data_IF_650487792102
#
_entry.id   IF_650487792102
#
_cell.length_a   1.000
_cell.length_b   1.000
_cell.length_c   1.000
_cell.angle_alpha   90.00
_cell.angle_beta   90.00
_cell.angle_gamma   90.00
#
_symmetry.space_group_name_H-M   'P 1'
#
loop_
_entity.id
_entity.type
_entity.pdbx_description
1 polymer ?
#
# COMPACT_ATOMS: atom_id res chain seq x y z
N UNK A 1 15.62 5.42 -10.76
CA UNK A 1 14.34 5.14 -9.68
C UNK A 1 12.81 5.62 -10.30
N UNK A 2 11.28 5.27 -9.69
CA UNK A 2 10.45 5.96 -9.78
C UNK A 2 9.97 6.86 -8.66
N UNK A 3 9.18 7.75 -8.93
CA UNK A 3 8.83 8.71 -7.79
C UNK A 3 7.21 8.83 -8.62
N UNK A 4 6.02 9.23 -7.18
CA UNK A 4 5.74 9.44 -7.48
C UNK A 4 4.45 11.12 -7.21
N UNK A 5 4.10 11.82 -7.28
CA UNK A 5 3.25 13.17 -6.59
C UNK A 5 2.30 13.00 -7.08
N UNK A 6 1.32 13.32 -5.85
CA UNK A 6 -0.37 12.98 -5.64
C UNK A 6 -0.60 14.33 -5.23
N UNK A 7 -1.49 15.21 -6.64
CA UNK A 7 -2.68 15.59 -6.06
C UNK A 7 -4.20 15.24 -6.28
N UNK A 8 -4.59 15.83 -5.71
CA UNK A 8 -6.40 15.44 -4.78
C UNK A 8 -7.08 16.86 -5.43
N UNK A 9 -8.05 16.31 -6.46
CA UNK A 9 -8.79 17.30 -7.12
C UNK A 9 -10.18 16.43 -6.84
N UNK A 10 -11.01 17.68 -6.01
CA UNK A 10 -12.44 17.24 -4.95
C UNK A 10 -13.59 17.48 -6.16
N UNK A 11 -14.37 17.66 -5.72
CA UNK A 11 -15.72 17.49 -6.49
C UNK A 11 -16.16 19.17 -7.07
N UNK A 12 -15.25 20.12 -6.50
CA UNK A 12 -15.06 21.61 -6.57
C UNK A 12 -14.52 22.61 -7.50
N UNK A 13 -13.46 21.43 -7.77
CA UNK A 13 -12.16 21.49 -8.20
C UNK A 13 -12.41 21.72 -9.94
N UNK A 14 -12.35 22.91 -10.41
CA UNK A 14 -12.18 22.98 -12.08
C UNK A 14 -12.16 21.79 -13.22
N UNK A 15 -10.97 21.14 -12.84
CA UNK A 15 -11.05 20.19 -13.39
C UNK A 15 -11.47 18.59 -13.39
N UNK A 16 -12.17 18.88 -12.03
CA UNK A 16 -13.17 17.54 -11.89
C UNK A 16 -14.06 17.10 -12.71
N UNK A 17 -15.10 17.76 -13.63
CA UNK A 17 -15.52 17.23 -14.69
C UNK A 17 -15.05 16.26 -15.57
N UNK A 18 -13.97 17.05 -15.62
CA UNK A 18 -13.27 16.52 -17.02
C UNK A 18 -12.59 15.33 -16.45
N UNK A 19 -11.87 14.93 -15.74
CA UNK A 19 -11.92 13.74 -14.49
C UNK A 19 -12.85 12.58 -14.61
N UNK A 20 -13.49 12.51 -14.06
CA UNK A 20 -15.32 12.49 -13.99
C UNK A 20 -15.73 11.79 -15.44
N UNK A 21 -15.70 12.88 -16.30
CA UNK A 21 -16.02 12.34 -17.54
C UNK A 21 -15.26 10.76 -17.86
N UNK A 22 -13.78 10.83 -17.98
CA UNK A 22 -12.78 10.27 -18.73
C UNK A 22 -13.06 9.25 -17.49
N UNK A 23 -12.85 8.71 -16.35
CA UNK A 23 -13.49 7.93 -15.73
C UNK A 23 -14.42 7.09 -15.82
N UNK A 24 -15.54 7.71 -15.92
CA UNK A 24 -16.69 6.74 -16.88
C UNK A 24 -16.70 6.15 -18.09
N UNK A 25 -15.93 6.71 -18.81
CA UNK A 25 -15.67 6.49 -20.17
C UNK A 25 -14.68 5.08 -20.34
N UNK A 26 -13.68 5.25 -19.04
CA UNK A 26 -12.98 4.22 -18.77
C UNK A 26 -13.42 2.68 -18.33
N UNK A 27 -14.17 3.25 -17.64
CA UNK A 27 -15.57 1.77 -16.31
C UNK A 27 -15.76 1.19 -17.76
N UNK A 28 -16.39 2.22 -18.75
CA UNK A 28 -17.33 1.36 -19.83
C UNK A 28 -16.74 0.84 -20.77
N UNK A 29 -15.15 1.18 -21.18
CA UNK A 29 -14.63 0.57 -22.05
C UNK A 29 -13.92 -1.05 -21.35
N UNK A 30 -13.31 -0.82 -20.54
CA UNK A 30 -13.03 -1.83 -19.50
C UNK A 30 -14.26 -2.65 -19.25
N UNK A 31 -15.52 -2.68 -18.99
CA UNK A 31 -16.62 -3.66 -19.13
C UNK A 31 -16.93 -4.32 -20.35
N UNK A 32 -16.56 -3.44 -21.37
CA UNK A 32 -16.97 -3.17 -22.95
C UNK A 32 -15.75 -4.86 -23.46
N UNK A 33 -14.93 -4.63 -22.81
CA UNK A 33 -13.32 -5.38 -23.32
C UNK A 33 -13.48 -6.61 -22.33
N UNK A 34 -13.91 -6.44 -21.27
CA UNK A 34 -13.95 -7.71 -20.45
C UNK A 34 -15.21 -8.63 -21.02
N UNK A 35 -16.93 -7.73 -21.47
CA UNK A 35 -17.56 -8.85 -22.06
C UNK A 35 -17.16 -9.56 -23.24
N UNK A 36 -15.86 -8.76 -24.30
CA UNK A 36 -15.29 -9.78 -25.25
C UNK A 36 -14.57 -10.95 -24.52
N UNK A 37 -13.69 -10.70 -24.20
CA UNK A 37 -12.60 -11.44 -23.52
C UNK A 37 -13.15 -13.00 -22.48
N UNK A 38 -14.45 -12.34 -21.93
CA UNK A 38 -14.89 -13.79 -21.22
C UNK A 38 -15.75 -14.57 -22.21
N UNK A 39 -16.47 -13.76 -22.92
CA UNK A 39 -17.61 -14.62 -23.76
C UNK A 39 -16.65 -15.27 -24.78
N UNK A 40 -15.62 -14.49 -25.30
CA UNK A 40 -15.02 -15.80 -25.90
C UNK A 40 -14.55 -16.85 -25.31
N UNK A 41 -13.85 -16.48 -24.34
CA UNK A 41 -12.85 -17.91 -23.40
C UNK A 41 -14.28 -18.72 -23.12
N UNK A 42 -15.26 -18.40 -22.80
CA UNK A 42 -16.24 -19.18 -22.27
C UNK A 42 -17.31 -19.89 -23.45
N UNK A 43 -16.95 -19.31 -24.88
CA UNK A 43 -17.61 -19.90 -25.84
C UNK A 43 -16.78 -21.35 -26.30
N UNK A 44 -15.70 -20.93 -25.97
CA UNK A 44 -14.63 -22.33 -26.34
C UNK A 44 -15.08 -24.16 -25.85
N UNK A 45 -15.12 -24.74 -27.06
CA UNK A 45 -15.45 -25.76 -26.45
C UNK A 45 -17.09 -25.78 -26.13
N UNK A 46 -18.04 -25.17 -26.48
CA UNK A 46 -19.31 -25.15 -25.92
C UNK A 46 -20.25 -25.56 -27.55
N UNK A 47 -20.91 -26.57 -27.51
CA UNK A 47 -22.25 -26.66 -28.19
C UNK A 47 -23.13 -25.87 -28.52
N UNK A 48 -23.27 -25.24 -26.93
CA UNK A 48 -24.65 -24.45 -26.58
C UNK A 48 -24.45 -23.21 -26.45
N UNK A 49 -24.31 -21.82 -27.49
CA UNK A 49 -23.94 -20.61 -26.94
C UNK A 49 -24.75 -20.10 -26.68
N UNK A 50 -24.56 -19.36 -25.86
CA UNK A 50 -25.46 -17.86 -25.52
C UNK A 50 -25.34 -17.18 -26.50
N UNK A 51 -26.38 -15.86 -26.63
CA UNK A 51 -26.56 -15.53 -27.49
C UNK A 51 -25.60 -14.18 -26.89
N UNK A 52 -24.71 -13.64 -26.10
CA UNK A 52 -23.83 -12.82 -25.93
C UNK A 52 -22.37 -13.69 -26.55
N UNK A 53 -22.06 -15.21 -25.96
CA UNK A 53 -21.12 -15.75 -26.67
C UNK A 53 -21.27 -15.88 -28.18
N UNK A 54 -22.34 -15.96 -28.81
CA UNK A 54 -22.55 -16.14 -30.27
C UNK A 54 -22.64 -14.39 -30.81
N UNK A 55 -23.20 -13.13 -30.18
CA UNK A 55 -22.40 -11.76 -30.91
C UNK A 55 -20.88 -11.90 -30.58
N UNK A 56 -19.72 -12.21 -29.62
CA UNK A 56 -18.68 -12.24 -29.94
C UNK A 56 -18.00 -13.02 -31.13
N UNK A 57 -18.62 -14.16 -30.76
CA UNK A 57 -18.02 -14.91 -31.68
C UNK A 57 -17.84 -14.58 -33.41
N UNK A 58 -19.54 -13.59 -33.67
CA UNK A 58 -19.96 -13.38 -34.56
C UNK A 58 -18.80 -11.71 -35.36
N UNK A 59 -18.53 -11.41 -34.10
CA UNK A 59 -17.33 -10.00 -33.84
C UNK A 59 -16.12 -10.40 -34.45
N UNK A 60 -15.66 -11.59 -33.47
CA UNK A 60 -14.45 -12.47 -34.40
C UNK A 60 -14.28 -12.55 -35.25
N UNK A 61 -15.47 -12.75 -35.88
CA UNK A 61 -15.44 -13.18 -37.59
C UNK A 61 -15.01 -12.31 -38.95
N UNK A 62 -15.23 -10.94 -38.06
CA UNK A 62 -15.04 -9.85 -39.04
C UNK A 62 -13.70 -9.79 -39.12
N UNK A 63 -12.70 -10.40 -38.72
CA UNK A 63 -10.98 -10.62 -38.31
C UNK A 63 -10.92 -11.83 -39.53
N UNK A 64 -11.04 -11.44 -40.81
CA UNK A 64 -10.99 -12.42 -41.73
C UNK A 64 -9.28 -13.22 -41.50
N UNK A 65 -9.16 -14.48 -41.71
CA UNK A 65 -7.75 -15.28 -41.90
C UNK A 65 -7.21 -15.12 -40.60
N UNK A 66 -7.27 -14.64 -39.69
CA UNK A 66 -6.79 -15.10 -38.34
C UNK A 66 -7.31 -15.85 -37.31
N UNK A 67 -6.40 -16.33 -36.86
CA UNK A 67 -6.95 -17.87 -35.68
C UNK A 67 -7.27 -17.06 -34.89
N UNK A 68 -8.68 -17.79 -34.17
CA UNK A 68 -9.38 -17.57 -33.08
C UNK A 68 -8.65 -17.84 -31.87
N UNK A 69 -7.96 -17.17 -31.08
CA UNK A 69 -7.25 -17.96 -29.47
C UNK A 69 -8.68 -17.31 -28.61
N UNK A 70 -8.87 -19.00 -27.72
CA UNK A 70 -9.47 -18.77 -26.89
C UNK A 70 -9.98 -17.87 -25.61
N UNK A 71 -8.27 -17.18 -25.60
CA UNK A 71 -7.89 -16.26 -24.83
C UNK A 71 -7.84 -15.24 -25.70
N UNK A 72 -8.92 -13.86 -25.56
CA UNK A 72 -8.06 -12.51 -26.31
C UNK A 72 -6.96 -12.05 -25.57
N UNK A 73 -6.06 -11.92 -26.53
CA UNK A 73 -4.60 -10.71 -26.35
C UNK A 73 -4.94 -9.57 -26.90
N UNK A 74 -4.38 -8.24 -26.07
CA UNK A 74 -4.48 -7.29 -26.35
C UNK A 74 -4.69 -6.69 -27.77
N UNK A 75 -3.50 -7.43 -28.53
CA UNK A 75 -3.77 -7.01 -30.18
C UNK A 75 -4.92 -7.65 -30.79
N UNK A 76 -5.19 -8.72 -30.35
CA UNK A 76 -6.88 -9.28 -30.67
C UNK A 76 -8.22 -8.84 -30.27
N UNK A 77 -8.00 -8.00 -29.11
CA UNK A 77 -9.10 -7.15 -28.72
C UNK A 77 -9.01 -5.73 -29.58
N UNK A 78 -7.69 -5.48 -29.60
CA UNK A 78 -7.82 -4.01 -30.12
C UNK A 78 -8.47 -4.22 -31.48
N UNK A 79 -8.08 -5.09 -31.96
CA UNK A 79 -8.51 -5.01 -33.63
C UNK A 79 -9.97 -5.60 -33.37
N UNK A 80 -10.57 -6.13 -33.03
CA UNK A 80 -11.98 -6.06 -32.78
C UNK A 80 -12.82 -4.91 -32.85
N UNK A 81 -12.09 -4.45 -31.12
CA UNK A 81 -12.88 -2.76 -31.18
C UNK A 81 -12.89 -2.06 -32.01
N UNK A 82 -11.99 -1.93 -32.69
CA UNK A 82 -11.70 -1.12 -34.63
C UNK A 82 -12.77 -1.84 -35.30
N UNK A 83 -12.90 -3.22 -35.85
CA UNK A 83 -13.70 -3.89 -36.69
C UNK A 83 -15.24 -3.46 -36.41
N UNK A 84 -15.49 -3.70 -35.36
CA UNK A 84 -16.93 -3.24 -34.74
C UNK A 84 -17.27 -1.91 -34.54
N UNK A 85 -16.63 -0.66 -34.68
CA UNK A 85 -16.22 0.63 -34.42
C UNK A 85 -17.28 1.13 -32.88
N UNK A 86 -16.41 0.05 -31.94
CA UNK A 86 -17.06 0.16 -30.73
C UNK A 86 -17.18 1.12 -30.36
N UNK A 87 -18.30 2.05 -29.58
CA UNK A 87 -18.26 3.87 -29.39
C UNK A 87 -17.64 3.91 -27.76
N UNK A 88 -17.84 2.92 -27.02
CA UNK A 88 -16.72 3.03 -25.97
C UNK A 88 -15.04 2.97 -26.05
N UNK A 89 -14.52 2.25 -27.40
CA UNK A 89 -13.39 2.64 -27.64
C UNK A 89 -12.87 3.84 -28.58
N UNK A 90 -14.13 4.11 -29.62
CA UNK A 90 -13.75 5.94 -30.01
C UNK A 90 -14.37 6.70 -29.09
N UNK A 91 -14.49 6.74 -27.84
CA UNK A 91 -15.30 7.49 -27.16
C UNK A 91 -14.13 9.06 -26.69
N UNK A 92 -14.43 9.75 -26.00
CA UNK A 92 -13.76 10.96 -25.52
C UNK A 92 -12.46 10.61 -24.97
N UNK A 93 -11.84 9.28 -25.10
CA UNK A 93 -10.99 8.79 -24.27
C UNK A 93 -9.60 9.46 -25.10
N UNK A 94 -8.20 9.98 -24.92
CA UNK A 94 -7.48 9.87 -25.45
C UNK A 94 -6.99 8.59 -25.63
N UNK A 95 -6.80 8.48 -27.26
CA UNK A 95 -6.31 7.23 -27.86
C UNK A 95 -5.40 5.83 -27.23
N UNK A 96 -4.17 6.44 -26.28
CA UNK A 96 -3.57 5.83 -25.04
C UNK A 96 -4.01 5.57 -24.51
N UNK A 97 -4.84 6.00 -23.54
CA UNK A 97 -5.84 5.72 -22.29
C UNK A 97 -6.60 4.75 -22.78
N UNK A 98 -7.38 4.90 -23.97
CA UNK A 98 -8.27 3.83 -24.15
C UNK A 98 -7.42 2.46 -24.19
N UNK A 99 -5.84 2.33 -25.09
CA UNK A 99 -5.31 1.61 -25.09
C UNK A 99 -4.75 0.87 -24.09
N UNK A 100 -4.65 1.74 -23.22
CA UNK A 100 -4.08 1.20 -22.06
C UNK A 100 -5.16 0.69 -20.46
N UNK A 101 -6.74 0.88 -21.20
CA UNK A 101 -7.54 0.13 -20.76
C UNK A 101 -7.85 -1.38 -21.23
N UNK A 102 -8.00 -1.15 -22.41
CA UNK A 102 -7.54 -2.66 -22.91
C UNK A 102 -6.91 -3.51 -22.62
N UNK A 103 -5.64 -3.12 -22.39
CA UNK A 103 -4.04 -3.98 -21.79
C UNK A 103 -4.34 -4.17 -20.13
N UNK A 104 -5.00 -3.31 -20.06
CA UNK A 104 -5.74 -3.41 -17.94
C UNK A 104 -6.94 -4.99 -17.87
N UNK A 105 -7.41 -4.74 -19.25
CA UNK A 105 -8.62 -5.69 -18.97
C UNK A 105 -7.75 -7.29 -19.27
N UNK A 106 -6.84 -7.38 -20.31
CA UNK A 106 -6.09 -8.71 -21.29
C UNK A 106 -5.42 -8.91 -19.24
N UNK A 107 -4.71 -8.06 -18.78
CA UNK A 107 -4.07 -8.57 -17.85
C UNK A 107 -4.45 -8.98 -16.69
N UNK A 108 -5.89 -7.97 -16.42
CA UNK A 108 -6.51 -8.66 -15.47
C UNK A 108 -6.63 -10.40 -15.56
N UNK A 109 -7.48 -10.27 -16.76
CA UNK A 109 -7.58 -11.99 -16.99
C UNK A 109 -6.53 -12.91 -16.95
N UNK A 110 -5.41 -12.42 -17.59
CA UNK A 110 -3.99 -13.50 -17.47
C UNK A 110 -3.58 -13.66 -15.84
N UNK A 111 -4.17 -12.70 -15.28
CA UNK A 111 -3.64 -12.96 -13.94
C UNK A 111 -4.60 -13.88 -12.90
N UNK A 112 -5.71 -13.68 -13.46
CA UNK A 112 -6.81 -15.30 -13.51
C UNK A 112 -6.42 -16.39 -14.00
N UNK A 113 -6.05 -16.45 -15.32
CA UNK A 113 -5.53 -17.93 -15.14
C UNK A 113 -4.31 -18.05 -14.55
N UNK A 114 -2.96 -17.59 -14.96
CA UNK A 114 -1.87 -17.68 -13.25
C UNK A 114 -2.52 -18.00 -11.99
N UNK A 115 -3.68 -17.81 -11.74
CA UNK A 115 -3.75 -17.74 -10.38
C UNK A 115 -4.58 -19.06 -10.46
N UNK A 116 -5.54 -19.24 -11.19
CA UNK A 116 -6.11 -20.92 -11.20
C UNK A 116 -5.16 -22.00 -11.97
N UNK A 117 -3.91 -21.59 -12.58
CA UNK A 117 -2.82 -22.71 -12.27
C UNK A 117 -2.04 -22.88 -11.05
N UNK A 118 -1.87 -21.95 -10.41
CA UNK A 118 -1.23 -22.02 -9.25
C UNK A 118 -2.27 -22.66 -8.35
N UNK A 119 -3.67 -22.38 -8.26
CA UNK A 119 -4.29 -22.82 -7.37
C UNK A 119 -4.89 -24.82 -7.35
N UNK A 120 -5.03 -25.26 -8.89
CA UNK A 120 -4.78 -26.18 -9.10
C UNK A 120 -3.53 -27.05 -8.92
N UNK A 121 -2.27 -26.88 -8.68
CA UNK A 121 -1.26 -26.67 -8.13
C UNK A 121 -1.10 -27.10 -6.58
N UNK A 122 -2.10 -26.37 -5.96
CA UNK A 122 -1.46 -26.08 -4.25
C UNK A 122 -3.15 -24.93 -4.06
N UNK A 123 -4.05 -25.67 -3.80
CA UNK A 123 -5.15 -25.37 -3.50
C UNK A 123 -4.53 -24.67 -2.23
N UNK A 124 -4.14 -25.30 -1.09
CA UNK A 124 -3.99 -24.50 0.33
C UNK A 124 -3.16 -23.17 -0.11
N UNK A 125 -2.88 -22.59 -0.86
CA UNK A 125 -2.22 -21.29 -0.59
C UNK A 125 -2.83 -20.32 -1.31
N UNK A 126 -4.42 -21.07 -1.15
CA UNK A 126 -5.74 -19.81 -1.70
C UNK A 126 -6.79 -19.99 -0.30
N UNK A 127 -7.23 -19.09 0.03
CA UNK A 127 -8.67 -18.76 0.92
C UNK A 127 -9.62 -19.71 0.33
N UNK A 128 -9.45 -20.08 -1.28
CA UNK A 128 -10.70 -20.29 -2.47
C UNK A 128 -10.61 -20.49 -3.75
N UNK A 129 -10.78 -21.07 -4.43
CA UNK A 129 -10.45 -20.93 -5.60
C UNK A 129 -10.49 -19.88 -6.68
N UNK A 130 -10.04 -19.30 -7.05
CA UNK A 130 -10.13 -17.99 -8.30
C UNK A 130 -10.97 -18.01 -8.53
N UNK A 131 -11.73 -16.81 -8.86
CA UNK A 131 -12.80 -16.65 -9.46
C UNK A 131 -12.47 -15.62 -10.90
N UNK A 132 -13.48 -16.04 -12.18
CA UNK A 132 -13.34 -15.03 -13.33
C UNK A 132 -13.51 -13.51 -12.78
N UNK A 133 -12.35 -12.98 -13.67
CA UNK A 133 -12.83 -11.51 -13.77
C UNK A 133 -14.72 -10.84 -13.48
N UNK A 134 -14.77 -9.85 -12.76
CA UNK A 134 -16.23 -9.35 -12.94
C UNK A 134 -16.50 -7.85 -13.57
N UNK A 135 -17.17 -7.65 -13.82
CA UNK A 135 -18.04 -6.25 -14.53
C UNK A 135 -17.34 -4.99 -13.26
N UNK A 136 -17.17 -4.29 -13.59
CA UNK A 136 -17.15 -3.32 -12.54
C UNK A 136 -18.54 -2.30 -12.21
N UNK A 137 -18.45 -2.60 -10.91
CA UNK A 137 -20.13 -2.19 -10.19
C UNK A 137 -19.74 -0.51 -10.17
N UNK A 138 -18.70 -0.11 -9.78
CA UNK A 138 -18.68 1.20 -9.14
C UNK A 138 -18.85 2.25 -10.91
N UNK A 139 -19.89 3.32 -10.71
CA UNK A 139 -19.60 4.47 -11.88
C UNK A 139 -18.03 4.77 -12.66
N UNK A 140 -17.47 4.81 -12.12
CA UNK A 140 -16.36 5.46 -12.17
C UNK A 140 -14.72 4.50 -12.45
N UNK A 141 -14.00 4.37 -12.73
CA UNK A 141 -12.77 3.72 -13.21
C UNK A 141 -11.49 4.36 -13.10
N UNK A 142 -10.58 3.78 -12.73
CA UNK A 142 -8.90 4.49 -12.68
C UNK A 142 -8.56 4.25 -14.24
N UNK A 143 -7.81 5.37 -14.58
CA UNK A 143 -7.37 5.74 -15.81
C UNK A 143 -5.96 5.86 -16.38
N UNK A 144 -5.25 5.57 -16.95
CA UNK A 144 -4.04 5.89 -17.17
C UNK A 144 -3.60 7.23 -18.22
N UNK A 145 -3.05 7.87 -18.16
CA UNK A 145 -2.83 9.15 -19.43
C UNK A 145 -1.04 8.84 -19.64
N UNK A 146 0.00 8.71 -20.51
CA UNK A 146 1.05 8.28 -21.12
C UNK A 146 1.40 9.82 -20.83
N UNK A 147 3.26 9.51 -20.81
CA UNK A 147 3.97 11.20 -21.39
C UNK A 147 3.31 11.83 -22.64
N UNK A 148 2.56 10.72 -23.39
CA UNK A 148 2.25 11.64 -24.89
C UNK A 148 1.56 12.39 -24.90
N UNK A 149 0.17 12.07 -24.01
CA UNK A 149 -1.27 12.87 -23.32
C UNK A 149 -0.93 13.78 -22.42
N UNK A 150 0.14 13.81 -21.38
CA UNK A 150 0.35 14.50 -20.37
C UNK A 150 1.82 14.72 -20.68
N UNK A 151 1.56 16.73 -20.24
CA UNK A 151 3.06 16.98 -20.07
C UNK A 151 2.77 17.75 -19.25
N UNK A 152 4.23 18.24 -18.14
CA UNK A 152 4.34 18.98 -17.31
C UNK A 152 5.29 20.08 -17.86
N UNK A 153 4.45 21.35 -17.83
CA UNK A 153 5.01 22.80 -18.41
C UNK A 153 4.76 23.82 -17.09
N UNK A 154 6.12 23.89 -16.51
CA UNK A 154 6.34 24.54 -15.19
C UNK A 154 5.66 24.02 -13.99
N UNK A 155 4.84 24.62 -13.06
CA UNK A 155 4.00 23.82 -12.22
C UNK A 155 2.87 23.45 -12.75
N UNK A 156 2.40 23.75 -14.05
CA UNK A 156 1.21 22.64 -14.84
C UNK A 156 1.44 21.83 -15.62
N UNK A 157 0.39 20.88 -15.19
CA UNK A 157 -0.09 19.58 -16.02
C UNK A 157 -0.85 20.14 -17.02
N UNK A 158 -0.21 20.15 -18.51
CA UNK A 158 -1.65 19.94 -19.63
C UNK A 158 -2.00 18.29 -19.81
N UNK A 159 -3.24 18.78 -20.03
CA UNK A 159 -4.00 17.42 -20.44
C UNK A 159 -4.66 17.73 -21.58
N UNK A 160 -4.70 16.20 -22.65
CA UNK A 160 -4.99 16.59 -24.05
C UNK A 160 -6.94 17.14 -23.49
N UNK A 161 -7.75 17.47 -24.77
CA UNK A 161 -8.61 18.00 -24.99
C UNK A 161 -9.19 18.80 -24.09
N UNK A 162 -8.95 19.17 -23.17
CA UNK A 162 -8.79 20.49 -22.11
C UNK A 162 -8.16 21.84 -22.31
N UNK A 163 -8.81 23.14 -21.74
CA UNK A 163 -8.16 24.28 -21.93
C UNK A 163 -7.67 24.43 -20.87
N UNK A 164 -8.06 23.84 -19.75
CA UNK A 164 -8.21 24.43 -18.05
C UNK A 164 -6.59 22.92 -18.18
N UNK A 165 -5.42 23.33 -16.69
CA UNK A 165 -4.51 23.05 -16.51
C UNK A 165 -4.28 22.78 -14.55
N UNK A 166 -4.16 21.80 -14.53
CA UNK A 166 -4.17 21.08 -13.22
C UNK A 166 -2.67 21.92 -12.38
N UNK A 167 -2.58 22.53 -11.51
CA UNK A 167 -1.25 23.22 -10.88
C UNK A 167 -0.60 21.82 -9.80
N UNK A 168 0.69 21.48 -10.60
CA UNK A 168 1.57 20.26 -9.76
C UNK A 168 2.70 21.07 -9.76
N UNK A 169 3.84 20.25 -8.71
CA UNK A 169 4.95 20.56 -8.34
C UNK A 169 5.56 20.11 -9.39
N UNK A 170 6.62 21.31 -9.94
CA UNK A 170 8.08 20.98 -10.73
C UNK A 170 8.50 19.82 -10.82
N UNK A 171 8.64 19.13 -10.82
CA UNK A 171 10.47 18.11 -10.48
C UNK A 171 11.79 18.70 -11.64
N UNK A 172 12.48 19.08 -11.19
CA UNK A 172 13.63 19.49 -11.68
C UNK A 172 14.52 18.27 -12.34
N UNK A 173 14.89 17.87 -12.98
CA UNK A 173 15.58 16.25 -13.49
C UNK A 173 14.74 15.12 -13.51
N UNK A 174 13.76 15.29 -13.47
CA UNK A 174 12.87 14.15 -13.65
C UNK A 174 12.12 14.05 -15.13
N UNK A 175 11.88 12.75 -15.42
CA UNK A 175 10.84 13.02 -17.04
C UNK A 175 9.68 11.88 -16.38
N UNK A 176 8.47 12.89 -16.67
CA UNK A 176 6.86 12.35 -16.63
C UNK A 176 6.91 11.33 -17.20
N UNK A 177 6.43 9.91 -16.62
CA UNK A 177 6.22 8.75 -17.40
C UNK A 177 4.63 7.81 -17.60
N UNK A 178 3.81 8.77 -16.92
CA UNK A 178 2.30 8.50 -17.43
C UNK A 178 1.91 9.14 -15.97
N UNK A 179 0.58 9.51 -16.10
CA UNK A 179 -0.68 10.18 -14.91
C UNK A 179 -1.46 9.68 -15.09
N UNK A 180 -1.68 8.83 -13.97
CA UNK A 180 -2.78 8.00 -12.98
C UNK A 180 -3.96 8.63 -12.91
N UNK A 181 -4.99 8.44 -12.84
CA UNK A 181 -6.65 9.01 -12.15
C UNK A 181 -7.05 8.26 -11.73
N UNK A 182 -6.77 8.19 -10.17
CA UNK A 182 -8.00 7.54 -9.49
C UNK A 182 -9.25 8.13 -8.86
N UNK A 183 -10.26 7.30 -8.84
CA UNK A 183 -11.29 7.73 -7.91
C UNK A 183 -11.24 6.65 -6.37
N UNK A 184 -11.32 8.53 -5.57
CA UNK A 184 -11.43 8.44 -4.43
C UNK A 184 -12.64 9.27 -3.39
N UNK A 185 -12.77 8.69 -2.86
CA UNK A 185 -14.05 9.29 -1.85
C UNK A 185 -13.91 10.75 -2.16
N UNK A 186 -14.62 11.83 -3.12
CA UNK A 186 -15.09 12.89 -2.56
C UNK A 186 -14.26 13.24 -3.84
N UNK A 187 -13.47 13.03 -4.77
CA UNK A 187 -13.20 12.93 -6.02
C UNK A 187 -11.90 12.29 -6.44
N UNK A 188 -10.51 12.71 -6.77
CA UNK A 188 -9.32 11.90 -7.78
C UNK A 188 -8.43 11.92 -7.35
N UNK A 189 -8.02 11.27 -6.66
CA UNK A 189 -6.36 11.30 -7.18
C UNK A 189 -5.87 11.05 -8.53
N UNK A 190 -4.76 12.64 -9.12
CA UNK A 190 -4.11 12.60 -10.26
C UNK A 190 -2.44 12.23 -9.76
N UNK A 191 -2.12 11.23 -9.56
CA UNK A 191 -0.64 10.73 -9.49
C UNK A 191 0.19 10.49 -10.74
N UNK A 192 1.15 11.93 -10.36
CA UNK A 192 2.26 11.57 -11.46
C UNK A 192 3.33 11.06 -11.18
N UNK A 193 3.69 9.87 -12.26
CA UNK A 193 4.79 8.97 -12.14
C UNK A 193 5.93 9.67 -12.63
N UNK A 194 7.10 9.62 -12.08
CA UNK A 194 8.49 10.25 -12.77
C UNK A 194 9.23 9.38 -12.23
N UNK A 195 9.83 9.05 -13.92
CA UNK A 195 11.69 8.83 -13.49
C UNK A 195 12.48 9.94 -13.25
N UNK A 196 13.45 9.13 -12.09
CA UNK A 196 14.39 10.14 -11.55
C UNK A 196 15.44 9.13 -11.51
N UNK A 197 16.79 9.65 -12.11
CA UNK A 197 18.21 9.36 -11.66
C UNK A 197 18.65 9.26 -10.32
N UNK A 198 18.95 7.89 -9.96
CA UNK A 198 19.06 7.57 -8.74
C UNK A 198 20.22 8.37 -7.81
N UNK A 199 20.26 9.12 -6.45
CA UNK A 199 21.19 9.16 -6.06
C UNK A 199 22.57 8.60 -5.97
N UNK A 200 23.61 9.65 -6.47
CA UNK A 200 25.13 8.62 -6.02
C UNK A 200 25.09 8.96 -4.81
N UNK A 201 23.99 8.73 -3.56
CA UNK A 201 25.26 8.78 -1.85
C UNK A 201 25.76 7.81 -1.48
N UNK A 202 27.03 7.93 -0.88
CA UNK A 202 27.52 7.55 -0.30
C UNK A 202 26.77 6.64 0.61
N UNK A 203 26.88 5.64 1.07
CA UNK A 203 26.16 4.39 2.15
C UNK A 203 27.57 4.67 3.60
N UNK A 204 26.52 4.93 4.62
CA UNK A 204 27.43 4.93 6.15
C UNK A 204 27.37 3.73 6.22
N UNK A 205 28.60 3.42 7.67
CA UNK A 205 28.87 1.99 7.84
C UNK A 205 28.27 1.66 8.77
N UNK A 206 27.64 1.89 9.52
CA UNK A 206 26.39 1.54 10.33
C UNK A 206 25.32 1.10 10.57
N UNK A 207 24.84 0.57 11.30
CA UNK A 207 23.45 -0.20 11.20
C UNK A 207 22.77 -0.44 12.02
N UNK A 208 21.37 -0.19 11.97
CA UNK A 208 20.04 0.35 12.88
C UNK A 208 19.00 -0.51 12.92
N UNK A 209 18.52 -0.55 13.35
CA UNK A 209 17.07 -1.53 13.30
C UNK A 209 15.83 -0.85 14.01
N UNK A 210 14.60 -0.97 13.28
CA UNK A 210 13.04 -0.23 13.86
C UNK A 210 12.41 -1.61 14.55
N UNK A 211 11.99 -1.48 15.45
CA UNK A 211 10.67 -2.05 16.13
C UNK A 211 9.60 -1.45 15.73
N UNK A 212 8.67 -1.53 15.74
CA UNK A 212 7.42 -1.20 15.05
C UNK A 212 6.00 -0.85 16.45
N UNK A 213 5.92 -0.59 16.87
CA UNK A 213 4.20 -0.80 18.36
C UNK A 213 3.40 0.48 17.86
N UNK A 214 2.13 0.29 18.70
CA UNK A 214 1.31 1.58 18.38
C UNK A 214 1.40 2.84 19.61
N UNK A 215 2.39 2.22 20.38
CA UNK A 215 2.09 3.51 21.34
C UNK A 215 3.23 4.23 21.03
N UNK A 216 4.77 3.29 20.63
CA UNK A 216 5.78 4.05 20.03
C UNK A 216 5.71 3.45 18.34
N UNK A 217 5.33 4.49 17.77
CA UNK A 217 5.19 3.95 16.08
C UNK A 217 6.21 3.26 15.90
N UNK A 218 7.53 3.58 16.44
CA UNK A 218 8.90 3.38 15.74
C UNK A 218 9.67 3.43 17.14
N UNK A 219 10.71 2.48 17.41
CA UNK A 219 11.93 2.39 18.70
C UNK A 219 12.89 2.10 17.35
N UNK A 220 14.19 2.93 17.46
CA UNK A 220 15.46 2.58 16.53
C UNK A 220 16.19 2.73 17.52
N UNK A 221 17.24 1.37 17.49
CA UNK A 221 18.43 1.35 18.07
C UNK A 221 19.93 1.18 16.68
N UNK A 222 20.64 2.09 17.19
CA UNK A 222 21.78 1.58 16.23
C UNK A 222 23.23 0.70 16.98
N UNK A 223 23.88 0.31 15.87
CA UNK A 223 25.00 -0.63 16.42
C UNK A 223 25.98 0.13 17.67
N UNK A 224 26.05 1.36 17.46
CA UNK A 224 26.61 2.37 18.69
C UNK A 224 26.00 2.57 19.76
N UNK A 225 24.97 2.43 20.06
CA UNK A 225 23.61 2.29 20.76
C UNK A 225 22.51 3.20 21.08
N UNK A 226 23.34 4.77 20.20
CA UNK A 226 22.09 5.59 19.67
C UNK A 226 20.71 5.27 19.62
N UNK A 227 19.56 5.94 20.39
CA UNK A 227 18.26 5.44 20.18
C UNK A 227 17.26 6.45 20.11
N UNK A 228 16.12 6.38 19.80
CA UNK A 228 15.35 7.58 19.28
C UNK A 228 13.70 5.95 18.74
N UNK A 229 12.87 7.35 19.50
CA UNK A 229 11.37 6.61 19.39
C UNK A 229 10.74 7.77 19.16
N UNK A 230 9.96 7.48 18.22
CA UNK A 230 8.59 7.98 17.64
C UNK A 230 7.35 7.98 18.40
N UNK A 231 6.49 8.64 18.97
CA UNK A 231 5.52 8.64 19.47
C UNK A 231 4.71 8.60 18.90
N UNK A 232 3.61 7.02 19.20
CA UNK A 232 1.92 7.04 18.14
C UNK A 232 1.07 7.77 18.84
N UNK A 233 0.82 8.61 19.72
CA UNK A 233 -0.12 9.22 20.53
C UNK A 233 -0.88 9.74 19.40
N UNK A 234 -0.09 10.64 18.34
CA UNK A 234 -1.50 10.90 17.75
C UNK A 234 -2.16 10.17 16.32
N UNK A 235 -1.46 9.20 15.83
CA UNK A 235 -2.64 7.81 15.02
C UNK A 235 -3.45 7.07 15.61
N UNK A 236 -3.13 7.12 17.13
CA UNK A 236 -3.73 6.47 18.40
C UNK A 236 -5.38 7.53 18.52
N UNK A 237 -4.58 8.77 18.53
CA UNK A 237 -6.30 10.10 18.77
C UNK A 237 -6.72 9.88 17.92
N UNK A 238 -6.46 9.89 16.36
CA UNK A 238 -7.18 10.09 15.43
C UNK A 238 -7.85 8.73 14.98
N UNK A 239 -7.20 7.61 15.25
CA UNK A 239 -7.99 6.21 15.31
C UNK A 239 -9.22 6.11 16.21
N UNK A 240 -8.82 6.08 17.35
CA UNK A 240 -10.44 6.72 18.22
C UNK A 240 -11.06 7.11 17.94
N UNK A 241 -11.20 8.51 17.45
CA UNK A 241 -11.76 9.73 17.19
C UNK A 241 -12.70 8.86 15.53
N UNK A 242 -11.90 8.20 14.86
CA UNK A 242 -12.83 7.83 13.91
C UNK A 242 -13.28 6.31 14.12
N UNK A 243 -13.04 5.86 15.06
CA UNK A 243 -13.94 4.34 15.25
C UNK A 243 -14.91 5.14 16.39
N UNK A 244 -15.24 6.05 17.13
CA UNK A 244 -16.09 6.85 17.96
C UNK A 244 -17.35 7.36 16.62
N UNK A 245 -16.90 7.81 15.92
CA UNK A 245 -17.53 8.24 14.85
C UNK A 245 -18.15 7.59 14.21
N UNK A 246 -17.46 6.96 13.27
CA UNK A 246 -17.93 5.51 12.59
C UNK A 246 -18.98 4.60 13.54
N UNK A 247 -18.76 4.45 14.60
CA UNK A 247 -19.55 3.81 15.09
C UNK A 247 -21.26 4.28 15.94
N UNK A 248 -21.06 6.02 16.11
CA UNK A 248 -22.18 6.70 16.16
C UNK A 248 -22.68 6.71 14.95
N UNK A 249 -22.20 7.16 13.94
CA UNK A 249 -22.64 7.27 12.18
C UNK A 249 -23.67 5.94 12.38
N UNK A 250 -22.90 4.66 12.30
CA UNK A 250 -23.75 3.57 11.50
C UNK A 250 -25.01 3.02 12.82
N UNK A 251 -24.83 3.47 14.69
CA UNK A 251 -25.50 3.10 15.36
C UNK A 251 -27.04 4.42 14.64
N UNK A 252 -27.06 5.70 14.30
CA UNK A 252 -27.93 5.91 13.69
C UNK A 252 -28.35 5.98 12.71
N UNK A 253 -27.99 5.09 11.52
CA UNK A 253 -28.25 5.14 10.21
C UNK A 253 -29.12 3.56 10.49
N UNK A 254 -28.35 2.38 11.11
CA UNK A 254 -28.99 1.37 10.97
C UNK A 254 -30.50 1.56 12.30
N UNK A 255 -31.22 2.89 12.88
CA UNK A 255 -32.11 3.08 13.86
C UNK A 255 -31.89 1.80 14.62
N UNK A 256 -30.76 1.68 15.52
CA UNK A 256 -30.48 0.71 16.77
C UNK A 256 -30.44 -0.68 16.68
N UNK A 257 -31.24 -1.24 14.91
CA UNK A 257 -30.79 -2.61 14.94
C UNK A 257 -29.73 -2.90 14.45
N UNK A 258 -29.92 -4.35 14.80
CA UNK A 258 -28.48 -5.27 14.08
C UNK A 258 -28.35 -5.26 12.68
N UNK A 259 -27.30 -4.57 12.02
CA UNK A 259 -27.66 -5.02 10.52
C UNK A 259 -26.47 -5.83 10.09
N UNK A 260 -26.40 -6.61 9.48
CA UNK A 260 -25.64 -7.64 8.73
C UNK A 260 -25.28 -6.90 7.77
N UNK A 261 -26.14 -5.80 7.34
CA UNK A 261 -25.48 -5.26 5.63
C UNK A 261 -24.54 -4.38 6.34
N UNK A 262 -23.70 -3.74 4.83
CA UNK A 262 -22.50 -3.21 5.39
C UNK A 262 -23.30 -1.66 4.78
N UNK A 263 -23.19 -0.94 6.18
CA UNK A 263 -24.11 0.37 6.21
C UNK A 263 -22.99 1.66 5.66
N UNK A 264 -23.63 2.42 4.50
CA UNK A 264 -22.29 3.21 3.47
C UNK A 264 -23.16 4.85 3.64
N UNK A 265 -22.22 5.59 3.63
CA UNK A 265 -22.54 6.64 3.45
C UNK A 265 -21.24 7.87 2.94
N UNK A 266 -22.26 9.00 2.37
CA UNK A 266 -20.36 10.19 1.84
C UNK A 266 -19.86 10.29 3.41
N UNK A 267 -20.81 11.01 4.49
CA UNK A 267 -20.01 11.03 5.48
C UNK A 267 -18.83 10.05 6.42
N UNK A 268 -19.13 8.97 6.07
CA UNK A 268 -18.04 7.91 6.56
C UNK A 268 -17.11 7.55 5.69
N UNK A 269 -17.53 7.96 4.29
CA UNK A 269 -16.34 8.21 3.22
C UNK A 269 -15.81 9.49 3.68
N UNK A 270 -15.98 10.63 3.87
CA UNK A 270 -15.32 11.73 4.22
C UNK A 270 -14.40 11.33 5.50
N UNK A 271 -14.88 10.52 6.52
CA UNK A 271 -14.49 10.77 7.82
C UNK A 271 -13.09 9.40 7.29
N UNK A 272 -13.35 8.32 6.47
CA UNK A 272 -12.30 7.52 6.11
C UNK A 272 -11.45 8.21 5.14
N UNK A 273 -11.09 9.10 4.56
CA UNK A 273 -10.74 9.96 4.17
C UNK A 273 -9.46 10.71 4.63
N UNK A 274 -10.08 11.33 5.28
CA UNK A 274 -9.52 12.70 6.76
C UNK A 274 -8.93 11.46 7.61
N UNK A 275 -9.26 10.77 8.02
CA UNK A 275 -8.46 9.64 8.64
C UNK A 275 -7.01 9.25 8.29
N UNK A 276 -7.22 8.33 6.64
CA UNK A 276 -6.08 7.68 6.02
C UNK A 276 -5.40 9.18 5.40
N UNK A 277 -5.68 10.19 5.21
CA UNK A 277 -4.60 11.45 4.82
C UNK A 277 -3.76 11.80 5.94
N UNK A 278 -4.45 11.89 7.05
CA UNK A 278 -4.03 12.10 8.30
C UNK A 278 -2.41 11.31 8.95
N UNK A 279 -3.08 9.69 8.87
CA UNK A 279 -2.29 8.94 8.96
C UNK A 279 -0.94 9.01 7.90
N UNK A 280 -0.95 9.27 6.28
CA UNK A 280 -0.59 9.42 5.87
C UNK A 280 0.33 10.60 5.85
N UNK A 281 -0.05 11.41 6.76
CA UNK A 281 0.92 13.11 6.49
C UNK A 281 2.06 12.64 8.28
N UNK A 282 1.43 11.83 9.01
CA UNK A 282 2.42 11.65 9.97
C UNK A 282 3.73 10.69 9.70
N UNK A 283 3.13 9.34 8.71
CA UNK A 283 4.42 8.69 8.36
C UNK A 283 4.74 9.46 6.98
N UNK A 284 4.35 10.08 6.37
CA UNK A 284 5.92 11.16 5.50
C UNK A 284 6.23 11.62 6.60
N UNK A 285 6.25 12.46 7.57
CA UNK A 285 7.33 13.11 8.85
C UNK A 285 8.13 12.31 9.29
N UNK A 286 7.46 10.93 9.64
CA UNK A 286 8.13 10.09 10.17
C UNK A 286 8.94 9.82 9.61
N UNK A 287 8.91 9.08 8.29
CA UNK A 287 9.92 8.61 7.83
C UNK A 287 10.92 9.44 7.11
N UNK A 288 10.92 10.69 7.23
CA UNK A 288 11.54 11.43 6.56
C UNK A 288 12.22 12.32 7.90
N UNK A 289 12.76 12.21 8.90
CA UNK A 289 13.39 12.47 10.01
C UNK A 289 13.59 11.10 10.56
N UNK A 290 13.08 10.05 10.17
CA UNK A 290 13.64 8.74 10.92
C UNK A 290 15.40 8.60 9.76
N UNK A 291 15.27 8.87 7.78
CA UNK A 291 16.44 8.90 7.40
C UNK A 291 17.13 10.51 7.64
N UNK A 292 16.75 11.72 7.91
CA UNK A 292 17.69 12.54 8.73
C UNK A 292 18.54 11.77 9.94
N UNK A 293 17.70 11.26 10.50
CA UNK A 293 18.61 10.52 11.88
C UNK A 293 19.37 9.40 11.37
N UNK A 294 19.30 8.78 10.79
CA UNK A 294 19.78 7.64 9.76
C UNK A 294 20.77 8.09 9.26
N UNK A 295 20.92 9.13 8.52
CA UNK A 295 21.86 10.10 8.00
C UNK A 295 23.14 10.91 8.90
N UNK A 296 22.68 11.17 10.18
CA UNK A 296 23.44 12.45 10.79
C UNK A 296 24.15 11.12 11.89
N UNK A 297 23.84 9.60 11.69
CA UNK A 297 24.39 8.58 12.81
C UNK A 297 25.22 7.91 12.01
N UNK A 298 25.56 8.13 10.09
CA UNK A 298 26.16 7.46 9.35
C UNK A 298 25.66 6.09 9.09
N UNK A 299 24.26 5.56 9.18
CA UNK A 299 23.32 4.25 8.83
C UNK A 299 23.42 4.36 7.77
N UNK A 300 24.09 3.10 7.13
CA UNK A 300 23.99 2.59 5.99
C UNK A 300 23.24 1.18 5.63
N UNK A 301 23.20 0.71 7.14
CA UNK A 301 21.93 -0.62 6.73
C UNK A 301 21.07 -0.37 7.76
N UNK A 302 19.42 -0.50 7.28
CA UNK A 302 18.19 -0.17 7.80
C UNK A 302 17.36 -1.67 7.96
N UNK A 303 17.37 -2.48 9.21
CA UNK A 303 16.78 -3.59 9.42
C UNK A 303 15.33 -3.07 9.92
N UNK A 304 14.06 -3.58 9.39
CA UNK A 304 12.83 -3.60 9.32
C UNK A 304 12.25 -4.80 10.19
N UNK A 305 11.94 -5.10 11.37
CA UNK A 305 10.82 -5.75 12.24
C UNK A 305 9.95 -5.98 10.93
N UNK A 306 9.39 -7.36 10.91
CA UNK A 306 8.61 -7.77 10.52
C UNK A 306 8.54 -9.04 10.71
N UNK A 307 6.51 -9.34 10.65
CA UNK A 307 6.00 -10.43 11.28
C UNK A 307 5.22 -10.52 10.09
N UNK A 308 4.87 -11.81 9.53
CA UNK A 308 4.38 -12.00 8.22
C UNK A 308 2.83 -11.94 8.48
N UNK A 309 2.32 -13.07 9.68
CA UNK A 309 1.08 -13.38 10.42
C UNK A 309 0.55 -12.91 11.20
N UNK A 310 1.22 -11.79 11.61
CA UNK A 310 0.67 -10.50 12.75
C UNK A 310 -0.44 -10.28 13.08
N UNK A 311 -1.40 -10.54 11.58
CA UNK A 311 -2.66 -9.65 11.90
C UNK A 311 -3.73 -10.71 11.75
N UNK A 312 -3.59 -11.92 11.63
CA UNK A 312 -4.23 -12.95 11.23
C UNK A 312 -4.79 -14.05 12.52
N UNK A 313 -4.02 -14.07 13.47
CA UNK A 313 -4.61 -14.69 14.44
C UNK A 313 -4.57 -14.16 16.28
N UNK A 314 -3.92 -13.03 15.76
CA UNK A 314 -3.75 -12.18 17.44
C UNK A 314 -4.81 -12.14 18.17
N UNK A 315 -5.02 -12.92 19.43
CA UNK A 315 -5.99 -12.96 20.00
C UNK A 315 -5.63 -11.89 21.47
N UNK A 316 -5.09 -10.59 20.96
CA UNK A 316 -4.82 -9.89 22.14
C UNK A 316 -6.03 -8.73 23.06
N UNK A 317 -6.84 -9.39 22.90
CA UNK A 317 -8.23 -8.69 23.37
C UNK A 317 -9.05 -7.97 21.97
N UNK A 318 -10.32 -7.52 22.63
CA UNK A 318 -11.17 -6.39 21.71
C UNK A 318 -10.66 -4.62 21.28
N UNK A 319 -10.24 -4.18 22.44
CA UNK A 319 -9.60 -3.21 22.37
C UNK A 319 -8.09 -3.07 21.63
N UNK A 320 -7.55 -3.91 22.44
CA UNK A 320 -5.84 -4.06 21.51
C UNK A 320 -5.78 -4.59 20.24
N UNK A 321 -6.83 -5.59 19.50
CA UNK A 321 -7.10 -5.84 18.29
C UNK A 321 -7.48 -4.29 17.37
N UNK A 322 -8.45 -3.33 18.00
CA UNK A 322 -8.66 -2.52 17.26
C UNK A 322 -7.89 -1.75 17.11
N UNK A 323 -6.97 -1.29 18.43
CA UNK A 323 -6.14 0.23 17.82
C UNK A 323 -5.01 -0.67 17.02
N UNK A 324 -4.28 -1.58 17.50
CA UNK A 324 -3.32 -2.46 16.32
C UNK A 324 -3.49 -2.73 15.13
N UNK A 325 -4.82 -3.54 14.87
CA UNK A 325 -5.39 -3.85 13.29
C UNK A 325 -5.59 -2.52 12.48
N UNK A 326 -6.14 -1.59 13.65
CA UNK A 326 -6.02 -0.37 12.57
C UNK A 326 -4.43 0.67 11.71
N UNK A 327 -3.49 0.64 12.44
CA UNK A 327 -2.00 1.12 12.32
C UNK A 327 -1.79 0.48 11.02
N UNK A 328 -1.70 1.21 9.74
CA UNK A 328 -1.07 0.70 8.48
C UNK A 328 0.30 0.19 8.42
N UNK A 329 0.84 -0.51 9.28
CA UNK A 329 2.68 -0.26 8.89
C UNK A 329 3.23 -0.55 8.11
N UNK A 330 2.52 -1.65 7.11
CA UNK A 330 2.87 -1.83 5.79
C UNK A 330 3.62 -0.86 5.46
N UNK A 331 2.69 0.27 5.07
CA UNK A 331 2.27 1.65 4.89
C UNK A 331 3.85 2.44 4.98
N UNK A 332 3.82 1.95 6.37
CA UNK A 332 5.14 2.82 6.80
C UNK A 332 6.21 2.76 6.43
N UNK A 333 6.39 1.04 6.52
CA UNK A 333 7.58 0.36 6.00
C UNK A 333 8.04 0.58 4.49
N UNK A 334 6.81 0.46 3.64
CA UNK A 334 7.00 0.78 2.35
C UNK A 334 7.87 2.07 2.02
N UNK A 335 7.13 3.44 2.73
CA UNK A 335 7.51 4.87 3.04
C UNK A 335 8.77 5.18 3.29
N UNK A 336 9.27 3.90 4.07
CA UNK A 336 11.00 4.36 4.82
C UNK A 336 11.51 3.51 3.22
N UNK A 337 11.29 2.25 2.84
CA UNK A 337 12.02 1.70 1.68
C UNK A 337 12.41 2.75 0.65
N UNK A 338 11.13 3.75 0.12
CA UNK A 338 11.19 4.16 -0.89
C UNK A 338 12.32 5.34 -0.53
N UNK A 339 11.88 6.16 0.67
CA UNK A 339 13.24 7.09 1.29
C UNK A 339 14.62 6.80 1.77
N UNK A 340 14.63 5.42 1.77
CA UNK A 340 16.39 5.13 1.94
C UNK A 340 16.80 4.99 0.82
N UNK A 341 16.34 4.74 -0.15
CA UNK A 341 17.18 4.64 -1.51
C UNK A 341 17.42 6.20 -2.16
N UNK A 342 17.34 7.19 -1.18
CA UNK A 342 17.34 8.70 -1.51
C UNK A 342 18.72 8.56 -0.65
N UNK A 343 18.91 8.16 0.14
CA UNK A 343 19.92 8.02 1.16
C UNK A 343 20.90 7.30 1.30
N UNK A 344 20.86 6.72 0.26
CA UNK A 344 21.93 5.24 0.17
C UNK A 344 21.64 4.32 1.21
N UNK A 345 20.71 4.31 1.54
CA UNK A 345 20.47 3.20 3.02
C UNK A 345 20.21 1.79 2.15
N UNK A 346 20.56 0.75 2.79
CA UNK A 346 19.92 -0.30 2.09
C UNK A 346 18.95 -0.74 3.41
N UNK A 347 17.61 -1.62 2.85
CA UNK A 347 16.68 -1.99 3.56
C UNK A 347 16.81 -3.20 4.19
N UNK A 348 16.40 -3.79 5.22
CA UNK A 348 17.02 -5.69 5.14
C UNK A 348 15.14 -5.64 5.74
N UNK A 349 14.59 -6.55 5.62
CA UNK A 349 13.26 -7.30 6.24
C UNK A 349 13.46 -8.50 7.32
N UNK A 350 13.68 -8.37 8.51
CA UNK A 350 14.02 -8.97 9.33
C UNK A 350 12.65 -9.89 10.49
N UNK A 351 12.15 -11.06 10.67
CA UNK A 351 11.31 -11.66 11.54
C UNK A 351 11.50 -11.60 12.51
N UNK A 352 10.45 -10.67 13.79
CA UNK A 352 10.65 -10.80 15.08
C UNK A 352 10.37 -11.11 15.93
N UNK A 353 9.87 -12.39 15.84
CA UNK A 353 9.29 -13.46 16.94
C UNK A 353 10.51 -13.11 18.05
N UNK A 354 9.87 -13.60 19.18
CA UNK A 354 10.38 -13.22 20.32
C UNK A 354 11.76 -12.02 21.17
N UNK A 355 11.75 -11.13 19.92
CA UNK A 355 12.50 -10.21 20.08
C UNK A 355 12.24 -9.30 21.52
N UNK A 356 10.73 -9.66 21.34
CA UNK A 356 10.20 -8.47 22.34
C UNK A 356 10.12 -9.17 24.07
N UNK A 357 10.45 -10.17 23.72
CA UNK A 357 10.84 -11.20 25.10
C UNK A 357 11.80 -11.38 25.82
N UNK A 358 12.71 -11.54 24.72
CA UNK A 358 14.19 -11.82 25.07
C UNK A 358 14.94 -10.58 25.52
N UNK A 359 15.58 -10.93 26.46
CA UNK A 359 16.54 -9.38 27.12
C UNK A 359 17.62 -9.32 26.01
N UNK A 360 17.71 -8.34 25.54
CA UNK A 360 18.83 -7.75 24.85
C UNK A 360 20.38 -7.79 25.61
N UNK A 361 20.33 -7.19 26.94
CA UNK A 361 21.12 -7.30 28.49
C UNK A 361 21.74 -8.00 28.07
N UNK A 362 21.01 -9.57 28.84
CA UNK A 362 21.43 -10.44 29.16
C UNK A 362 21.82 -11.88 28.17
N UNK A 363 21.81 -11.08 26.73
CA UNK A 363 22.47 -11.31 25.69
C UNK A 363 21.13 -13.15 25.46
N UNK A 364 19.99 -13.25 25.99
CA UNK A 364 19.35 -14.34 25.96
C UNK A 364 19.36 -14.44 24.26
N UNK A 365 18.86 -16.25 24.16
CA UNK A 365 18.65 -16.20 22.79
C UNK A 365 17.59 -15.99 22.17
N UNK A 366 17.30 -15.50 20.82
CA UNK A 366 16.24 -14.99 20.02
C UNK A 366 15.35 -16.36 19.12
N UNK A 367 15.27 -17.41 19.81
CA UNK A 367 14.53 -18.23 18.40
C UNK A 367 13.55 -17.86 17.31
N UNK A 368 13.58 -18.10 16.53
CA UNK A 368 12.26 -17.97 15.19
C UNK A 368 11.03 -19.02 15.45
N UNK A 369 10.14 -18.53 15.46
CA UNK A 369 8.85 -18.90 15.61
C UNK A 369 8.45 -20.26 14.56
N UNK A 370 8.21 -21.24 14.57
CA UNK A 370 8.18 -22.00 13.69
C UNK A 370 6.35 -22.98 14.06
N UNK A 371 5.53 -23.08 12.87
CA UNK A 371 4.29 -23.78 13.00
C UNK A 371 4.29 -25.06 13.28
N UNK A 372 5.51 -25.84 13.08
CA UNK A 372 5.43 -27.21 13.20
C UNK A 372 5.85 -27.43 14.84
N UNK A 373 6.42 -26.43 15.91
CA UNK A 373 6.60 -26.60 17.08
C UNK A 373 6.07 -25.20 17.58
N UNK A 374 4.85 -24.88 17.91
CA UNK A 374 4.12 -23.94 19.02
C UNK A 374 3.91 -23.67 19.86
N UNK A 375 4.43 -24.72 20.59
CA UNK A 375 3.91 -25.61 21.78
C UNK A 375 5.22 -25.22 22.80
N UNK A 376 6.46 -24.40 22.06
CA UNK A 376 7.57 -24.88 22.63
C UNK A 376 7.92 -23.48 23.14
N UNK A 377 8.10 -23.74 24.95
CA UNK A 377 8.78 -22.46 25.71
C UNK A 377 9.74 -22.56 25.96
N UNK A 378 10.22 -21.04 25.59
CA UNK A 378 11.53 -20.52 25.72
C UNK A 378 11.24 -19.68 27.18
N UNK A 379 12.43 -20.08 28.33
CA UNK A 379 12.80 -19.03 28.92
C UNK A 379 13.69 -17.62 29.06
N UNK A 380 13.43 -16.62 29.48
CA UNK A 380 14.42 -15.33 29.20
C UNK A 380 14.94 -15.08 30.33
N UNK A 381 15.84 -14.50 30.53
CA UNK A 381 16.39 -13.80 31.71
C UNK A 381 15.72 -12.27 32.08
N UNK A 382 15.52 -11.63 31.47
CA UNK A 382 14.84 -10.43 31.45
C UNK A 382 12.72 -10.58 31.55
N UNK A 383 12.57 -9.61 31.96
CA UNK A 383 11.45 -9.90 31.55
C UNK A 383 9.98 -8.07 31.58
N UNK A 384 9.43 -8.36 31.36
CA UNK A 384 8.56 -7.06 30.96
C UNK A 384 7.45 -6.69 31.96
N UNK A 385 8.03 -5.50 32.79
CA UNK A 385 7.37 -5.21 34.45
C UNK A 385 6.15 -4.72 33.81
N UNK A 386 5.85 -4.13 32.86
CA UNK A 386 4.36 -3.34 32.64
C UNK A 386 4.80 -2.86 30.91
N UNK A 387 3.50 -2.12 30.70
CA UNK A 387 3.52 -1.53 29.21
C UNK A 387 5.12 -0.38 29.14
N UNK A 388 5.75 -0.99 27.87
CA UNK A 388 6.91 0.45 27.72
C UNK A 388 8.32 0.18 28.77
N UNK A 389 7.83 -0.51 29.66
CA UNK A 389 9.30 -0.93 30.59
C UNK A 389 10.01 -2.60 30.72
N UNK A 390 10.93 -2.85 30.42
CA UNK A 390 11.50 -4.14 30.43
C UNK A 390 12.54 -4.19 31.57
N UNK A 391 12.68 -4.93 32.40
CA UNK A 391 13.70 -5.28 33.37
C UNK A 391 14.36 -6.07 33.27
N UNK A 392 15.82 -6.61 32.67
CA UNK A 392 16.90 -7.30 32.67
C UNK A 392 17.34 -8.17 34.09
N UNK A 393 17.90 -9.48 34.13
CA UNK A 393 18.34 -10.03 35.26
C UNK A 393 19.40 -9.77 36.39
N UNK A 394 19.95 -8.77 35.81
CA UNK A 394 20.95 -7.54 36.44
C UNK A 394 19.77 -6.61 37.58
N UNK A 395 19.09 -6.39 36.70
CA UNK A 395 17.80 -5.50 37.56
C UNK A 395 17.51 -4.01 37.04
N UNK A 396 18.66 -3.82 35.84
CA UNK A 396 18.53 -2.84 34.91
C UNK A 396 17.54 -3.05 34.15
N UNK A 397 16.74 -1.48 34.13
CA UNK A 397 15.46 -0.65 33.78
C UNK A 397 16.04 -0.26 31.76
N UNK A 398 15.23 -0.79 30.96
CA UNK A 398 15.11 -0.22 29.58
C UNK A 398 13.84 0.21 29.12
N UNK A 399 13.53 1.08 28.03
CA UNK A 399 12.10 0.97 27.29
C UNK A 399 12.25 -0.52 26.58
N UNK A 400 11.13 -0.88 26.83
CA UNK A 400 10.50 -2.11 26.14
C UNK A 400 10.35 -2.32 24.75
N UNK A 401 10.40 -1.47 23.94
CA UNK A 401 10.45 -1.37 22.52
C UNK A 401 12.09 -0.95 22.32
N UNK A 402 12.66 -0.45 23.11
CA UNK A 402 13.91 -0.27 22.61
C UNK A 402 14.73 -1.69 22.69
N UNK A 403 14.44 -2.39 24.11
CA UNK A 403 15.03 -3.69 24.04
C UNK A 403 14.63 -4.79 22.48
N UNK A 404 13.20 -4.33 22.18
CA UNK A 404 12.95 -5.23 20.80
C UNK A 404 13.67 -4.78 19.33
N UNK A 405 14.04 -3.53 19.63
CA UNK A 405 14.95 -2.89 18.42
C UNK A 405 16.11 -3.60 18.31
N UNK A 406 16.64 -3.46 19.70
CA UNK A 406 18.26 -4.21 19.65
C UNK A 406 18.28 -5.38 19.29
N UNK A 407 17.02 -6.10 19.96
CA UNK A 407 16.83 -8.00 19.76
C UNK A 407 17.02 -7.96 18.30
N UNK A 408 15.74 -6.74 17.18
CA UNK A 408 16.23 -6.95 15.74
C UNK A 408 17.70 -6.91 15.59
N UNK A 409 18.09 -6.13 15.64
CA UNK A 409 19.47 -5.56 14.89
C UNK A 409 20.47 -6.96 15.22
N UNK A 410 20.22 -7.78 16.40
CA UNK A 410 21.18 -8.92 16.90
C UNK A 410 21.01 -9.99 16.19
N UNK A 411 19.36 -10.19 16.30
CA UNK A 411 18.70 -11.38 15.36
C UNK A 411 18.74 -11.29 13.65
N UNK A 412 19.55 -10.17 13.11
CA UNK A 412 19.79 -9.91 11.82
C UNK A 412 20.81 -9.91 11.53
N UNK A 413 22.10 -10.83 12.26
CA UNK A 413 23.54 -10.82 12.33
C UNK A 413 24.27 -9.89 12.44
N UNK A 414 23.78 -8.58 13.03
CA UNK A 414 24.90 -7.04 13.03
C UNK A 414 25.92 -7.31 14.34
N UNK A 415 26.67 -6.44 13.77
CA UNK A 415 27.68 -6.90 15.42
C UNK A 415 26.90 -5.86 16.75
N UNK A 416 26.88 -6.57 18.10
CA UNK A 416 26.42 -5.22 18.86
C UNK A 416 26.84 -5.25 20.07
N UNK A 417 28.11 -5.63 19.70
CA UNK A 417 29.38 -5.64 20.83
C UNK A 417 29.96 -3.97 21.68
N UNK A 418 29.85 -3.66 20.38
CA UNK A 418 30.01 -2.03 20.56
C UNK A 418 28.76 -1.03 21.18
N UNK A 419 27.83 -1.91 21.10
CA UNK A 419 26.98 -0.68 21.80
C UNK A 419 27.02 -0.38 22.92
N UNK A 420 26.94 1.12 23.64
CA UNK A 420 26.72 1.75 24.79
C UNK A 420 25.58 1.78 25.41
N UNK A 421 25.54 0.65 26.10
CA UNK A 421 24.26 0.56 27.41
C UNK A 421 23.25 2.07 27.71
N UNK A 422 24.30 2.72 28.23
CA UNK A 422 23.81 3.86 28.70
C UNK A 422 23.06 4.76 27.72
N UNK A 423 24.04 4.67 26.50
CA UNK A 423 22.88 5.42 25.48
C UNK A 423 21.32 4.58 24.94
N UNK A 424 21.33 3.99 25.11
CA UNK A 424 19.82 2.84 25.19
C UNK A 424 19.18 3.24 25.97
N UNK A 425 19.68 3.37 27.48
CA UNK A 425 18.61 3.59 28.51
C UNK A 425 18.02 5.08 28.29
N UNK A 426 18.54 6.15 27.81
CA UNK A 426 17.81 7.24 27.60
C UNK A 426 18.10 7.70 26.05
N UNK A 427 16.88 7.24 25.34
CA UNK A 427 16.40 6.87 23.94
C UNK A 427 15.94 8.94 23.91
N UNK A 428 15.91 9.09 22.20
CA UNK A 428 15.77 10.15 22.22
C UNK A 428 14.02 10.14 21.49
N UNK A 429 13.19 11.09 21.95
CA UNK A 429 12.00 11.17 22.08
C UNK A 429 11.26 12.37 21.24
N UNK A 430 10.68 11.87 20.00
CA UNK A 430 10.33 12.84 19.00
C UNK A 430 9.04 12.66 19.29
N UNK A 431 7.83 13.89 19.33
CA UNK A 431 6.24 14.20 19.87
C UNK A 431 5.72 14.52 18.67
N UNK A 432 4.64 14.44 17.66
CA UNK A 432 4.71 15.21 16.68
C UNK A 432 3.39 15.94 17.29
N UNK A 433 3.41 17.42 17.76
CA UNK A 433 2.26 18.62 18.15
C UNK A 433 1.54 18.67 16.81
N UNK A 434 -0.26 17.98 16.92
CA UNK A 434 -1.03 18.61 16.38
C UNK A 434 -0.93 19.48 15.98
N UNK A 435 -0.98 20.06 14.74
CA UNK A 435 -1.64 21.12 13.67
C UNK A 435 -2.85 21.39 14.29
N UNK A 436 -3.26 22.56 15.09
CA UNK A 436 -4.47 22.81 15.37
C UNK A 436 -5.19 23.27 13.90
N UNK A 437 -6.12 22.12 13.51
CA UNK A 437 -6.90 22.74 12.69
C UNK A 437 -7.92 23.07 13.03
N UNK A 438 -7.60 24.73 12.74
CA UNK A 438 -8.90 25.61 12.79
C UNK A 438 -9.67 25.38 11.65
#
# INVERSE_FOLDING_TARGET
>A
MYRTDRVYVNTKHEMFPYFDKLAHKAKNLYNASLFRIRNAFTAHDKTNLTSNEKEVLNELALLKGQKTYHVLGYMMLERVMRATKNPDFFSDLPMQSAQATLKRACADFQNWLSALGKYKQNPALFTGKPRIPGYRKCDVAALTLTNQDAVVYDDELKLPKTKQRLKVRKRCNAKLQEVKVCPVSGGYDVLLVYQVKEPSVKAGTHSAAVDFGVDNTMAVVTDTGDSIIFKGEYIKSINQYFNKQKAWRISVMSKGSATTTRVWSKKLDQLSAYRTNYIRDCFHKMSKLLMEWCRSHEVGYLVLGSNKFWKQESNMGKCNNQNFVSVPFEMLKSMIELKSNEYGITVIRQEESYTSKASFIDLDFIPTYSKEDPDTKYHFSGRRIHRGLYKSADGTLMNADINGAANILRKAGYDVSNIKIARLLDPAIIRFKTLNCK
#
